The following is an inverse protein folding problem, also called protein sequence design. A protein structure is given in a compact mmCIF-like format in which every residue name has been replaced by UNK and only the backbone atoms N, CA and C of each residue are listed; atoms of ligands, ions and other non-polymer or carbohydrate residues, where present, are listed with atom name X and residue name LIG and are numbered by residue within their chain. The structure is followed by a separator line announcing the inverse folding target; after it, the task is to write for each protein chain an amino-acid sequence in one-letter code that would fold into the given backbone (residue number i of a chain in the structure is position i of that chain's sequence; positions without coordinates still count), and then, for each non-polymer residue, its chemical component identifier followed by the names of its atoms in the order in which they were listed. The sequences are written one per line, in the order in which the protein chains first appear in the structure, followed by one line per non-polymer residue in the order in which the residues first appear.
data_IF_851843788145
#
_entry.id   IF_851843788145
#
_cell.length_a   1.000
_cell.length_b   1.000
_cell.length_c   1.000
_cell.angle_alpha   90.00
_cell.angle_beta   90.00
_cell.angle_gamma   90.00
#
_symmetry.space_group_name_H-M   'P 1'
#
loop_
_entity.id
_entity.type
_entity.pdbx_description
1 polymer ?
#
# COMPACT_ATOMS: atom_id res chain seq x y z
N UNK A 1 -9.27 6.70 -6.63
CA UNK A 1 -8.09 6.03 -6.96
C UNK A 1 -7.02 5.50 -6.07
N UNK A 2 -6.86 4.23 -5.85
CA UNK A 2 -5.79 3.81 -4.75
C UNK A 2 -4.39 2.93 -6.33
N UNK A 3 -3.09 3.26 -5.23
CA UNK A 3 -1.57 2.68 -6.08
C UNK A 3 -1.40 1.46 -5.06
N UNK A 4 -1.59 0.27 -5.30
CA UNK A 4 -1.13 -0.43 -4.58
C UNK A 4 -0.91 -2.06 -5.39
N UNK A 5 -0.19 -3.06 -4.54
CA UNK A 5 0.81 -4.23 -5.04
C UNK A 5 -0.08 -5.10 -4.53
N UNK A 6 -0.43 -5.60 -5.86
CA UNK A 6 -1.03 -7.25 -6.35
C UNK A 6 -0.53 -8.16 -6.44
N UNK A 7 -0.48 -9.27 -5.24
CA UNK A 7 0.11 -10.62 -5.55
C UNK A 7 -0.27 -11.39 -6.55
N UNK A 8 0.38 -12.69 -6.87
CA UNK A 8 -0.31 -13.36 -8.02
C UNK A 8 -1.26 -14.19 -7.31
N UNK A 9 -1.77 -14.39 -6.48
CA UNK A 9 -3.08 -15.51 -5.59
C UNK A 9 -3.84 -14.46 -6.08
N UNK A 10 -3.88 -13.26 -5.96
CA UNK A 10 -5.50 -12.50 -6.30
C UNK A 10 -5.75 -11.95 -7.89
N UNK A 11 -5.05 -12.60 -9.06
CA UNK A 11 -5.30 -12.32 -10.30
C UNK A 11 -6.79 -13.13 -10.66
N UNK A 12 -7.03 -14.42 -10.08
CA UNK A 12 -8.17 -15.17 -10.33
C UNK A 12 -9.51 -15.04 -10.88
N UNK A 13 -9.80 -14.22 -10.05
CA UNK A 13 -10.95 -13.76 -9.76
C UNK A 13 -11.84 -12.59 -10.27
N UNK A 14 -10.84 -11.41 -10.81
CA UNK A 14 -11.38 -10.17 -11.18
C UNK A 14 -11.94 -9.77 -12.45
N UNK A 15 -12.87 -9.55 -12.96
CA UNK A 15 -13.57 -8.84 -13.85
C UNK A 15 -12.71 -7.63 -14.43
N UNK A 16 -12.48 -7.28 -15.34
CA UNK A 16 -11.92 -6.16 -15.92
C UNK A 16 -13.02 -5.18 -15.23
N UNK A 17 -12.47 -3.96 -15.31
CA UNK A 17 -13.05 -2.71 -14.44
C UNK A 17 -13.17 -1.64 -15.65
N UNK A 18 -14.56 -1.28 -16.11
CA UNK A 18 -14.88 -0.55 -17.36
C UNK A 18 -14.07 1.06 -16.48
N UNK A 19 -14.62 1.61 -15.34
CA UNK A 19 -13.65 2.49 -14.60
C UNK A 19 -12.33 3.03 -14.64
N UNK A 20 -11.52 1.70 -14.19
CA UNK A 20 -10.05 2.23 -14.21
C UNK A 20 -9.32 1.05 -15.03
N UNK A 21 -10.09 0.49 -16.47
CA UNK A 21 -9.50 -0.58 -17.38
C UNK A 21 -8.43 -1.39 -16.55
N UNK A 22 -8.59 -1.90 -15.45
CA UNK A 22 -7.84 -2.49 -14.60
C UNK A 22 -8.31 -4.20 -14.86
N UNK A 23 -6.38 -4.96 -15.39
CA UNK A 23 -6.49 -6.08 -16.31
C UNK A 23 -5.80 -6.50 -14.48
N UNK A 24 -6.13 -8.29 -14.46
CA UNK A 24 -5.38 -8.55 -13.20
C UNK A 24 -4.61 -9.51 -13.52
N UNK A 25 -3.10 -8.48 -13.00
CA UNK A 25 -1.78 -9.27 -13.02
C UNK A 25 -1.46 -9.00 -11.96
N UNK A 26 0.15 -9.70 -11.58
CA UNK A 26 1.04 -8.91 -10.21
C UNK A 26 1.46 -7.92 -10.37
N UNK A 27 1.93 -7.27 -9.44
CA UNK A 27 2.88 -5.99 -9.94
C UNK A 27 1.72 -4.76 -9.14
N UNK A 28 2.83 -3.70 -9.11
CA UNK A 28 1.72 -2.39 -8.51
C UNK A 28 0.50 -1.84 -9.83
N UNK A 29 -0.60 -1.68 -8.79
CA UNK A 29 -1.38 -0.95 -10.07
C UNK A 29 -2.17 -0.09 -9.34
N UNK A 30 -2.51 0.82 -10.55
CA UNK A 30 -3.50 1.91 -10.05
C UNK A 30 -5.30 1.14 -9.83
N UNK A 31 -5.81 1.34 -9.51
CA UNK A 31 -7.27 0.87 -9.45
C UNK A 31 -8.02 2.09 -8.70
N UNK A 32 -9.43 2.01 -8.93
CA UNK A 32 -10.58 2.85 -8.59
C UNK A 32 -10.82 1.71 -6.54
N UNK A 33 -11.16 2.52 -6.20
CA UNK A 33 -11.82 2.02 -4.55
C UNK A 33 -12.22 1.11 -4.52
N UNK A 34 -13.74 0.91 -5.04
CA UNK A 34 -14.48 -0.60 -5.86
C UNK A 34 -13.54 -1.68 -6.00
N UNK A 35 -13.18 -1.48 -6.92
CA UNK A 35 -11.56 -2.77 -6.87
C UNK A 35 -10.78 -2.86 -6.12
N UNK A 36 -10.39 -2.13 -5.45
CA UNK A 36 -9.37 -2.38 -4.19
C UNK A 36 -10.17 -2.92 -3.22
N UNK A 37 -11.20 -2.31 -3.25
CA UNK A 37 -12.38 -3.08 -1.71
C UNK A 37 -12.36 -4.38 -1.87
N UNK A 38 -13.25 -4.77 -2.96
CA UNK A 38 -13.55 -5.59 -3.48
C UNK A 38 -14.21 -6.57 -2.76
N UNK A 39 -15.60 -5.54 -2.21
CA UNK A 39 -16.65 -5.80 -0.89
C UNK A 39 -15.82 -5.87 0.46
N UNK A 40 -14.96 -5.60 0.45
CA UNK A 40 -14.19 -5.38 2.46
C UNK A 40 -13.83 -3.72 2.69
N UNK A 41 -13.98 -3.84 3.80
CA UNK A 41 -13.91 -2.51 4.55
C UNK A 41 -12.29 -2.02 4.40
N UNK A 42 -11.99 -0.48 4.93
CA UNK A 42 -11.06 0.26 4.81
C UNK A 42 -10.63 0.08 5.91
N UNK A 43 -9.50 0.03 6.37
CA UNK A 43 -8.99 0.07 7.64
C UNK A 43 -7.74 0.93 7.75
N UNK A 44 -7.93 2.21 8.18
CA UNK A 44 -6.59 3.39 7.63
C UNK A 44 -5.53 3.05 8.98
N UNK A 45 -4.14 2.33 8.84
CA UNK A 45 -2.85 2.57 9.20
C UNK A 45 -2.95 3.88 10.16
N UNK A 46 -2.46 4.13 11.20
CA UNK A 46 -2.14 5.35 12.13
C UNK A 46 -0.59 5.19 12.22
N UNK A 47 -0.11 5.89 12.13
CA UNK A 47 1.27 6.58 11.99
C UNK A 47 1.47 8.03 13.51
N UNK A 48 2.40 7.94 13.56
CA UNK A 48 3.03 8.76 14.84
C UNK A 48 2.12 8.60 16.06
N UNK A 49 1.85 7.13 16.44
CA UNK A 49 0.82 7.25 18.23
C UNK A 49 1.41 7.16 18.82
N UNK A 50 1.26 7.57 19.90
CA UNK A 50 2.21 7.40 21.73
C UNK A 50 1.95 6.03 22.00
N UNK A 51 3.17 5.58 22.32
CA UNK A 51 3.80 4.19 23.17
C UNK A 51 2.66 3.67 23.95
N UNK A 52 1.47 4.44 24.49
CA UNK A 52 0.25 3.61 24.88
C UNK A 52 -0.60 3.48 24.16
N UNK A 53 -0.85 4.07 23.42
CA UNK A 53 -2.15 3.90 21.92
C UNK A 53 -1.50 2.30 21.01
N UNK A 54 0.12 2.18 20.97
CA UNK A 54 0.34 1.08 20.18
C UNK A 54 0.54 0.06 21.16
N UNK A 55 0.14 0.16 22.91
CA UNK A 55 0.30 -1.53 23.07
C UNK A 55 -1.01 -1.15 23.20
N UNK A 56 -2.41 -0.47 23.66
CA UNK A 56 -3.36 -1.03 23.27
C UNK A 56 -4.34 -1.13 22.05
N UNK A 57 -3.49 -1.18 21.05
CA UNK A 57 -4.29 -0.90 19.49
C UNK A 57 -3.67 -2.81 19.33
N UNK A 58 -4.64 -2.92 17.93
CA UNK A 58 -4.79 -4.23 17.70
C UNK A 58 -3.52 -4.39 17.07
N UNK A 59 -2.20 -5.27 16.84
CA UNK A 59 -1.30 -5.79 16.41
C UNK A 59 -1.26 -5.25 14.44
N UNK A 60 -0.45 -4.30 13.84
CA UNK A 60 -0.78 -4.17 12.96
C UNK A 60 -1.36 -2.88 12.58
N UNK A 61 -1.73 -2.33 13.76
CA UNK A 61 -2.99 -1.21 13.22
C UNK A 61 -2.54 0.24 13.13
N UNK A 62 -1.32 0.51 14.23
CA UNK A 62 -0.68 1.78 14.22
C UNK A 62 0.81 1.29 14.37
N UNK A 63 1.82 2.33 14.31
CA UNK A 63 2.75 2.51 14.48
C UNK A 63 3.41 3.95 15.26
N UNK A 64 4.44 3.76 16.42
CA UNK A 64 4.90 4.96 16.87
C UNK A 64 5.84 6.21 16.06
N UNK A 65 5.96 5.32 15.01
CA UNK A 65 7.01 6.30 13.79
C UNK A 65 6.35 6.92 12.77
N UNK A 66 6.97 8.04 12.69
CA UNK A 66 6.20 9.07 11.40
C UNK A 66 6.08 8.25 10.16
N UNK A 67 5.13 8.83 9.09
CA UNK A 67 5.16 8.61 8.54
C UNK A 67 6.00 10.40 7.18
N UNK A 68 6.28 9.62 6.05
CA UNK A 68 6.59 10.86 5.15
C UNK A 68 5.61 11.91 4.90
N UNK A 69 5.70 13.06 4.90
CA UNK A 69 4.44 14.17 4.20
C UNK A 69 4.00 13.44 3.18
N UNK A 70 2.20 13.69 3.38
CA UNK A 70 1.55 13.14 2.15
C UNK A 70 2.11 13.24 0.89
N UNK A 71 2.48 14.42 0.31
CA UNK A 71 3.00 15.07 -0.56
C UNK A 71 3.77 13.62 -1.26
N UNK A 72 4.80 13.28 -0.73
CA UNK A 72 6.39 12.86 -0.73
C UNK A 72 5.90 11.32 -0.94
N UNK A 73 4.85 10.89 -0.24
CA UNK A 73 4.18 9.72 -0.44
C UNK A 73 3.48 9.29 -1.59
N UNK A 74 2.68 10.32 -2.49
CA UNK A 74 1.83 10.19 -3.36
C UNK A 74 2.97 10.22 -4.63
N UNK A 75 4.21 11.48 -4.36
CA UNK A 75 4.53 11.28 -5.39
C UNK A 75 5.59 10.16 -5.59
N UNK A 76 6.26 9.69 -4.44
CA UNK A 76 6.87 8.01 -4.58
C UNK A 76 6.56 6.95 -5.33
N UNK A 77 4.61 6.95 -4.70
CA UNK A 77 3.93 6.07 -5.72
C UNK A 77 3.99 6.28 -6.73
N UNK A 78 3.58 7.22 -7.27
CA UNK A 78 3.14 7.40 -8.66
C UNK A 78 4.34 7.22 -9.74
N UNK A 79 5.93 7.05 -8.79
CA UNK A 79 7.11 6.84 -9.93
C UNK A 79 7.65 5.36 -9.41
N UNK A 80 6.78 4.94 -8.41
CA UNK A 80 6.72 3.09 -8.24
C UNK A 80 5.70 2.62 -9.71
N UNK A 81 4.59 3.12 -9.57
CA UNK A 81 3.73 2.80 -10.75
C UNK A 81 4.61 2.97 -12.32
N UNK A 82 5.03 4.19 -12.61
CA UNK A 82 5.57 4.68 -13.43
C UNK A 82 7.11 3.72 -13.75
N UNK A 83 7.91 3.15 -12.79
CA UNK A 83 9.10 2.50 -13.28
C UNK A 83 8.19 1.08 -13.25
N UNK A 84 7.42 0.25 -12.98
CA UNK A 84 6.60 -0.60 -12.81
C UNK A 84 7.70 -1.38 -11.90
N UNK A 85 8.45 -1.05 -10.93
CA UNK A 85 9.83 -1.85 -10.31
C UNK A 85 9.69 -1.91 -8.63
N UNK A 86 8.37 -2.64 -8.79
CA UNK A 86 8.12 -3.00 -7.49
C UNK A 86 9.31 -4.53 -7.99
N UNK A 87 10.18 -4.71 -7.51
CA UNK A 87 10.96 -6.03 -7.25
C UNK A 87 10.29 -7.41 -7.18
N UNK A 88 10.64 -8.36 -7.18
CA UNK A 88 9.66 -9.41 -6.21
C UNK A 88 9.05 -9.10 -4.81
N UNK A 89 7.93 -9.29 -4.79
CA UNK A 89 7.41 -9.08 -3.47
C UNK A 89 8.22 -9.64 -2.02
N UNK A 90 8.85 -9.02 -1.79
CA UNK A 90 9.72 -9.39 -0.59
C UNK A 90 8.95 -8.99 0.68
N UNK A 91 8.43 -9.76 1.73
CA UNK A 91 7.68 -9.31 2.71
C UNK A 91 8.38 -8.51 3.68
N UNK A 92 9.57 -8.86 3.79
CA UNK A 92 10.42 -8.16 4.62
C UNK A 92 11.01 -6.79 4.39
N UNK A 93 11.61 -6.76 2.66
CA UNK A 93 12.09 -5.26 2.55
C UNK A 93 11.03 -4.62 1.80
N UNK A 94 9.92 -5.00 1.29
CA UNK A 94 9.40 -4.12 0.09
C UNK A 94 8.07 -4.33 0.82
N UNK A 95 7.35 -3.88 2.03
CA UNK A 95 5.68 -4.26 2.70
C UNK A 95 5.20 -3.22 2.37
N UNK A 96 4.43 -2.99 2.34
CA UNK A 96 2.96 -1.88 2.19
C UNK A 96 2.67 -1.36 3.28
N UNK A 97 3.19 -1.66 4.77
CA UNK A 97 3.13 -1.01 5.95
C UNK A 97 4.37 -0.02 6.12
N UNK A 98 5.57 -0.39 5.37
CA UNK A 98 6.88 0.86 4.98
C UNK A 98 5.91 2.07 4.24
N UNK A 99 6.11 2.86 4.82
CA UNK A 99 5.52 4.71 4.58
C UNK A 99 6.74 5.07 3.24
N UNK A 100 7.34 4.17 2.91
CA UNK A 100 8.68 4.40 1.37
C UNK A 100 9.34 5.20 2.61
N UNK A 101 10.04 4.56 2.64
CA UNK A 101 12.15 5.31 4.00
C UNK A 101 11.99 6.21 4.37
N UNK A 102 11.87 4.91 6.18
CA UNK A 102 12.84 5.33 6.90
C UNK A 102 13.95 5.56 7.02
N UNK A 103 14.87 6.68 7.30
CA UNK A 103 16.53 7.49 7.01
C UNK A 103 17.34 6.38 5.66
N UNK A 104 17.20 7.54 4.78
CA UNK A 104 18.48 7.49 4.68
C UNK A 104 19.71 6.81 5.71
N UNK A 105 20.08 5.75 5.92
CA UNK A 105 20.99 5.62 6.83
C UNK A 105 22.07 6.62 6.69
N UNK A 106 22.68 7.20 7.86
CA UNK A 106 23.92 7.64 8.41
C UNK A 106 25.30 6.55 6.98
#
# INVERSE_FOLDING_TARGET
MVIHLMGPSKTYNLRPCERCGFKPQAGIFKTCLDCFLNGHSLYRYAYDVSYLKLLFKRSGSCSIWDCRPANQVVETAYRLLEDKSFGSYNFFLNNCERCIVKRAWP
#
